data_IF_943109565851
#
_entry.id   IF_943109565851
#
_cell.length_a   1.000
_cell.length_b   1.000
_cell.length_c   1.000
_cell.angle_alpha   90.00
_cell.angle_beta   90.00
_cell.angle_gamma   90.00
#
_symmetry.space_group_name_H-M   'P 1'
#
loop_
_entity.id
_entity.type
_entity.pdbx_description
1 polymer ?
#
# COMPACT_ATOMS: atom_id res chain seq x y z
N UNK A 1 11.94 -16.30 -24.53
CA UNK A 1 12.02 -15.95 -23.70
C UNK A 1 11.30 -14.43 -23.11
N UNK A 2 10.32 -13.96 -22.99
CA UNK A 2 9.50 -12.42 -23.17
C UNK A 2 10.66 -11.89 -22.31
N UNK A 3 10.94 -10.75 -23.35
CA UNK A 3 11.72 -9.51 -22.99
C UNK A 3 11.78 -8.59 -22.05
N UNK A 4 10.85 -8.66 -21.73
CA UNK A 4 9.86 -7.23 -20.16
C UNK A 4 10.55 -8.31 -19.31
N UNK A 5 10.55 -9.63 -19.23
CA UNK A 5 10.94 -10.30 -17.26
C UNK A 5 12.19 -10.22 -17.46
N UNK A 6 13.16 -9.95 -18.50
CA UNK A 6 14.60 -9.55 -18.20
C UNK A 6 15.12 -8.18 -17.67
N UNK A 7 14.00 -7.15 -17.71
CA UNK A 7 13.79 -5.72 -17.39
C UNK A 7 13.21 -5.79 -15.78
N UNK A 8 12.93 -6.74 -15.36
CA UNK A 8 12.53 -6.99 -13.96
C UNK A 8 13.85 -7.09 -12.94
N UNK A 9 13.36 -6.07 -12.02
CA UNK A 9 14.61 -6.08 -11.18
C UNK A 9 14.30 -7.47 -10.26
N UNK A 10 15.50 -7.47 -9.46
CA UNK A 10 14.89 -8.21 -8.24
C UNK A 10 14.22 -8.16 -7.38
N UNK A 11 13.17 -8.36 -7.20
CA UNK A 11 12.03 -8.31 -5.87
C UNK A 11 12.94 -7.93 -4.42
N UNK A 12 13.06 -6.68 -4.63
CA UNK A 12 14.10 -6.71 -2.93
C UNK A 12 13.56 -7.13 -1.54
N UNK A 13 12.37 -7.74 -1.59
CA UNK A 13 11.43 -8.34 -0.51
C UNK A 13 12.08 -9.68 -0.32
N UNK A 14 12.96 -10.44 -1.85
CA UNK A 14 13.25 -11.37 -1.94
C UNK A 14 14.48 -11.84 -1.05
N UNK A 15 15.24 -10.46 -1.15
CA UNK A 15 16.83 -10.17 -0.42
C UNK A 15 16.42 -10.22 0.90
N UNK A 16 15.02 -9.71 1.35
CA UNK A 16 15.24 -9.64 3.00
C UNK A 16 14.59 -10.92 3.43
N UNK A 17 14.00 -11.99 2.34
CA UNK A 17 13.52 -13.03 2.68
C UNK A 17 14.95 -13.94 2.83
N UNK A 18 15.68 -13.67 2.18
CA UNK A 18 17.18 -14.70 1.87
C UNK A 18 17.76 -14.67 3.34
N UNK A 19 18.11 -13.26 3.08
CA UNK A 19 18.58 -12.53 4.92
C UNK A 19 18.04 -13.15 6.31
N UNK A 20 16.94 -13.33 6.15
CA UNK A 20 15.66 -13.91 7.27
C UNK A 20 16.23 -15.63 7.31
N UNK A 21 16.23 -16.26 6.32
CA UNK A 21 16.42 -17.71 5.87
C UNK A 21 17.73 -17.97 6.61
N UNK A 22 19.02 -17.00 6.30
CA UNK A 22 19.97 -17.45 6.69
C UNK A 22 20.46 -16.77 8.46
N UNK A 23 19.59 -16.16 8.66
CA UNK A 23 20.26 -15.95 10.25
C UNK A 23 18.90 -17.04 10.85
N UNK A 24 18.13 -17.23 10.55
CA UNK A 24 17.71 -18.83 11.51
C UNK A 24 18.18 -19.84 11.27
N UNK A 25 19.39 -19.81 9.67
CA UNK A 25 20.13 -20.92 9.91
C UNK A 25 21.40 -20.98 10.86
N UNK A 26 21.75 -19.92 10.95
CA UNK A 26 22.71 -19.97 12.07
C UNK A 26 22.32 -19.65 13.58
N UNK A 27 20.79 -20.27 14.08
CA UNK A 27 20.31 -20.31 15.03
C UNK A 27 19.45 -18.50 15.67
N UNK A 28 20.12 -17.69 15.04
CA UNK A 28 19.88 -16.65 15.31
C UNK A 28 18.22 -16.10 15.85
N UNK A 29 17.93 -15.44 16.80
CA UNK A 29 16.91 -14.72 17.22
C UNK A 29 16.75 -13.33 15.98
N UNK A 30 15.31 -14.10 15.43
CA UNK A 30 15.38 -12.93 14.35
C UNK A 30 14.39 -11.54 14.71
N UNK A 31 14.95 -10.51 14.46
CA UNK A 31 13.63 -9.26 14.92
C UNK A 31 13.10 -8.29 13.34
N UNK A 32 12.62 -8.89 12.48
CA UNK A 32 11.88 -8.68 11.44
C UNK A 32 10.97 -7.43 11.29
N UNK A 33 11.71 -5.92 11.03
CA UNK A 33 10.86 -5.12 10.92
C UNK A 33 11.17 -4.95 9.18
N UNK A 34 11.62 -6.03 8.35
CA UNK A 34 11.91 -5.00 7.02
C UNK A 34 10.48 -5.65 6.27
N UNK A 35 9.89 -6.38 6.70
CA UNK A 35 8.48 -6.96 5.58
C UNK A 35 7.13 -6.35 6.19
N UNK A 36 6.55 -5.67 5.75
CA UNK A 36 4.83 -5.21 5.72
C UNK A 36 4.14 -6.27 6.11
N UNK A 37 4.37 -7.36 6.90
CA UNK A 37 3.09 -8.67 7.25
C UNK A 37 3.66 -8.44 8.82
N UNK A 38 1.86 -7.91 9.30
CA UNK A 38 1.48 -7.63 10.88
C UNK A 38 1.42 -9.41 11.31
N UNK A 39 2.00 -9.87 12.31
CA UNK A 39 2.09 -11.22 12.86
C UNK A 39 0.45 -11.09 13.94
N UNK A 40 0.19 -10.04 14.11
CA UNK A 40 -1.24 -10.59 14.70
C UNK A 40 -2.13 -11.03 14.45
N UNK A 41 -2.79 -12.08 15.26
CA UNK A 41 -3.83 -12.94 14.82
C UNK A 41 -5.11 -12.17 14.22
N UNK A 42 -5.20 -12.70 12.56
CA UNK A 42 -6.55 -12.27 12.36
C UNK A 42 -7.47 -12.38 13.45
N UNK A 43 -8.83 -11.51 13.76
CA UNK A 43 -9.99 -11.45 14.78
C UNK A 43 -10.46 -12.60 14.64
N UNK A 44 -11.24 -13.36 15.70
CA UNK A 44 -11.94 -14.15 15.61
C UNK A 44 -13.27 -14.03 15.31
N UNK A 45 -13.40 -13.22 14.82
CA UNK A 45 -14.62 -13.21 14.33
C UNK A 45 -14.80 -13.18 12.79
N UNK A 46 -13.74 -12.64 12.11
CA UNK A 46 -13.23 -12.71 10.72
C UNK A 46 -12.87 -14.45 10.87
N UNK A 47 -12.17 -15.16 10.73
CA UNK A 47 -11.92 -16.00 10.86
C UNK A 47 -13.65 -17.22 11.01
N UNK A 48 -14.19 -16.63 11.98
CA UNK A 48 -15.65 -17.34 12.19
C UNK A 48 -16.44 -16.94 11.07
N UNK A 49 -16.33 -16.21 10.42
CA UNK A 49 -17.17 -15.68 9.41
C UNK A 49 -16.33 -16.24 7.73
N UNK A 50 -15.43 -16.29 7.61
CA UNK A 50 -15.37 -17.26 6.81
C UNK A 50 -15.28 -18.66 7.13
N UNK A 51 -15.13 -19.22 8.09
CA UNK A 51 -15.83 -20.72 8.20
C UNK A 51 -16.89 -21.11 7.83
N UNK A 52 -17.78 -20.22 8.48
CA UNK A 52 -19.10 -19.85 8.26
C UNK A 52 -19.89 -19.46 6.54
N UNK A 53 -18.66 -19.02 5.83
CA UNK A 53 -18.99 -18.68 4.80
C UNK A 53 -18.55 -19.83 3.76
N UNK A 54 -18.39 -20.68 4.18
CA UNK A 54 -17.52 -22.08 3.32
C UNK A 54 -18.31 -22.63 2.62
N UNK A 55 -18.78 -22.86 1.28
CA UNK A 55 -19.95 -23.63 0.72
C UNK A 55 -19.99 -24.62 1.07
N UNK A 56 -20.98 -25.83 1.16
CA UNK A 56 -20.94 -27.41 0.82
C UNK A 56 -20.89 -27.50 -0.78
N UNK A 57 -21.08 -26.73 -1.68
CA UNK A 57 -20.88 -27.21 -3.19
C UNK A 57 -20.04 -25.64 -3.59
N UNK A 58 -18.68 -26.54 -3.63
CA UNK A 58 -17.91 -25.19 -4.70
C UNK A 58 -18.58 -24.63 -6.47
N UNK A 59 -18.78 -23.72 -5.99
CA UNK A 59 -19.31 -22.94 -7.62
C UNK A 59 -18.06 -21.69 -7.43
N UNK A 60 -18.01 -20.94 -8.52
CA UNK A 60 -17.22 -19.74 -9.33
C UNK A 60 -17.69 -18.62 -8.49
N UNK A 61 -17.20 -18.11 -7.77
CA UNK A 61 -17.37 -16.65 -6.70
C UNK A 61 -17.82 -15.58 -8.41
N UNK A 62 -18.92 -14.80 -7.96
CA UNK A 62 -18.89 -13.59 -9.04
C UNK A 62 -17.84 -12.84 -8.66
N UNK A 63 -17.36 -12.45 -10.28
CA UNK A 63 -16.66 -11.09 -10.49
C UNK A 63 -16.03 -10.31 -9.91
N UNK A 64 -17.71 -9.21 -10.02
CA UNK A 64 -17.30 -7.96 -9.22
C UNK A 64 -17.52 -8.26 -7.27
N UNK A 65 -17.44 -9.23 -7.47
CA UNK A 65 -17.66 -9.75 -5.83
C UNK A 65 -19.33 -9.71 -5.54
N UNK A 66 -19.35 -10.41 -4.40
CA UNK A 66 -20.85 -10.56 -3.76
C UNK A 66 -21.42 -8.87 -3.18
N UNK A 67 -22.76 -9.02 -3.38
CA UNK A 67 -23.42 -8.39 -3.36
C UNK A 67 -23.33 -7.81 -2.11
N UNK A 68 -23.19 -8.60 -0.90
CA UNK A 68 -23.25 -8.10 0.39
C UNK A 68 -21.81 -7.71 0.85
N UNK A 69 -20.88 -8.29 -0.05
CA UNK A 69 -19.49 -7.46 0.45
C UNK A 69 -19.77 -5.88 0.02
N UNK A 70 -19.94 -6.02 -1.78
CA UNK A 70 -20.00 -4.06 -1.94
C UNK A 70 -20.78 -3.16 -1.64
N UNK A 71 -21.72 -3.88 -0.79
CA UNK A 71 -22.49 -3.20 0.11
C UNK A 71 -22.17 -2.82 1.38
N UNK A 72 -21.48 -3.38 2.34
CA UNK A 72 -20.31 -3.57 2.82
C UNK A 72 -18.89 -2.75 2.62
N UNK A 73 -18.34 -2.49 1.80
CA UNK A 73 -17.87 -1.70 1.37
C UNK A 73 -18.37 -0.26 1.11
N UNK A 74 -19.35 -0.09 0.26
CA UNK A 74 -20.11 1.07 0.29
C UNK A 74 -20.52 1.71 1.56
N UNK A 75 -21.02 0.88 2.24
CA UNK A 75 -21.35 1.58 3.72
C UNK A 75 -19.89 1.74 4.47
N UNK A 76 -19.09 1.25 4.81
CA UNK A 76 -17.92 1.52 4.86
C UNK A 76 -16.89 2.90 4.48
N UNK A 77 -16.90 3.30 2.77
CA UNK A 77 -17.19 4.46 2.41
C UNK A 77 -17.64 5.91 2.84
N UNK A 78 -19.14 5.48 3.25
CA UNK A 78 -19.56 6.39 3.84
C UNK A 78 -19.43 6.66 4.93
N UNK A 79 -19.43 5.65 6.15
CA UNK A 79 -19.12 5.80 7.50
C UNK A 79 -17.55 6.88 7.67
N UNK A 80 -16.76 6.22 6.69
CA UNK A 80 -15.30 6.62 7.00
C UNK A 80 -14.93 8.09 6.37
N UNK A 81 -15.87 8.10 5.23
CA UNK A 81 -15.46 9.21 4.29
C UNK A 81 -16.38 10.27 4.03
N UNK A 82 -17.99 9.80 4.29
CA UNK A 82 -19.05 10.25 3.95
C UNK A 82 -19.36 10.18 2.21
N UNK A 83 -18.63 9.39 1.68
CA UNK A 83 -18.67 9.38 0.61
C UNK A 83 -20.01 8.42 0.15
N UNK A 84 -21.01 8.44 -0.64
CA UNK A 84 -21.62 7.41 -1.12
C UNK A 84 -21.18 6.53 -2.31
N UNK A 85 -21.55 5.47 -2.74
CA UNK A 85 -21.08 4.89 -4.12
C UNK A 85 -22.37 3.97 -3.94
N UNK A 86 -22.44 3.52 -5.33
CA UNK A 86 -23.54 2.76 -5.35
C UNK A 86 -22.72 1.27 -5.83
N UNK A 87 -22.76 0.69 -4.70
CA UNK A 87 -22.48 -1.18 -4.50
C UNK A 87 -22.70 -1.86 -6.14
N UNK A 88 -23.44 -1.50 -7.61
CA UNK A 88 -23.53 -2.40 -8.70
C UNK A 88 -22.75 -1.80 -9.55
N UNK A 89 -22.24 -0.90 -9.60
CA UNK A 89 -21.88 0.25 -10.82
C UNK A 89 -20.24 0.82 -10.36
N UNK A 90 -20.15 1.04 -8.97
CA UNK A 90 -18.85 2.03 -8.47
C UNK A 90 -18.14 0.79 -7.10
N UNK A 91 -18.16 -0.22 -7.22
CA UNK A 91 -17.50 -0.96 -6.57
C UNK A 91 -16.91 -2.42 -7.26
N UNK A 92 -16.16 -2.28 -7.09
CA UNK A 92 -15.42 -4.05 -7.20
C UNK A 92 -14.68 -4.82 -6.37
N UNK A 93 -14.47 -5.79 -6.09
CA UNK A 93 -13.84 -6.69 -5.07
C UNK A 93 -12.67 -7.11 -5.78
N UNK A 94 -11.43 -7.31 -5.13
CA UNK A 94 -10.19 -7.89 -5.31
C UNK A 94 -9.63 -9.13 -4.83
N UNK A 95 -8.57 -9.22 -5.28
CA UNK A 95 -7.54 -10.38 -4.34
C UNK A 95 -6.61 -9.51 -3.92
N UNK A 96 -6.81 -8.51 -2.79
CA UNK A 96 -6.14 -7.51 -2.16
C UNK A 96 -5.80 -5.91 -3.40
N UNK A 97 -5.13 -4.85 -2.42
CA UNK A 97 -4.80 -3.94 -3.42
C UNK A 97 -3.72 -3.86 -4.45
N UNK A 98 -3.11 -5.28 -4.05
CA UNK A 98 -1.55 -5.00 -5.24
C UNK A 98 -1.93 -5.58 -6.40
N UNK A 99 -2.52 -6.66 -6.39
CA UNK A 99 -3.58 -6.95 -7.97
C UNK A 99 -4.37 -6.08 -8.71
N UNK A 100 -5.13 -4.93 -7.47
CA UNK A 100 -5.38 -4.33 -8.62
C UNK A 100 -4.53 -2.89 -9.16
N UNK A 101 -3.79 -2.95 -8.59
CA UNK A 101 -2.68 -1.81 -8.43
C UNK A 101 -1.68 -2.16 -9.65
N UNK A 102 -1.30 -3.49 -9.93
CA UNK A 102 -0.88 -4.36 -11.00
C UNK A 102 -1.36 -4.04 -12.46
N UNK A 103 -2.94 -4.36 -12.06
CA UNK A 103 -3.46 -4.95 -13.36
C UNK A 103 -4.13 -3.34 -14.11
N UNK A 104 -4.06 -1.49 -13.30
CA UNK A 104 -4.90 -0.78 -13.84
C UNK A 104 -4.09 -0.38 -14.83
N UNK A 105 -2.75 -0.30 -14.95
CA UNK A 105 -1.80 0.21 -15.93
C UNK A 105 -2.04 -0.55 -17.36
N UNK A 106 -2.49 -2.11 -17.11
CA UNK A 106 -2.56 -3.20 -18.23
C UNK A 106 -3.88 -2.51 -19.00
N UNK A 107 -4.99 -2.03 -17.91
CA UNK A 107 -6.18 -2.08 -18.75
C UNK A 107 -6.64 -0.66 -19.23
N UNK A 108 -5.57 0.80 -18.74
CA UNK A 108 -5.88 1.62 -18.79
C UNK A 108 -5.27 2.24 -19.69
N UNK A 109 -3.85 1.91 -19.73
CA UNK A 109 -2.40 2.68 -20.96
C UNK A 109 -2.69 1.58 -22.47
N UNK A 110 -2.72 2.36 -23.25
CA UNK A 110 -2.42 2.05 -24.98
C UNK A 110 -1.33 2.43 -25.14
N UNK A 111 -0.53 1.45 -25.78
CA UNK A 111 0.41 1.68 -26.48
C UNK A 111 0.36 1.08 -28.13
N UNK A 112 0.90 2.06 -29.05
CA UNK A 112 1.25 3.14 -28.65
C UNK A 112 -0.20 4.33 -28.71
N UNK A 113 0.50 5.67 -27.75
CA UNK A 113 -0.45 6.15 -28.24
C UNK A 113 -0.24 7.60 -27.41
N UNK A 114 -0.28 9.02 -27.19
CA UNK A 114 0.12 10.45 -26.81
C UNK A 114 0.38 9.99 -25.50
N UNK A 115 -0.81 9.05 -24.87
CA UNK A 115 -1.00 8.81 -23.19
C UNK A 115 -0.38 7.60 -22.77
N UNK A 116 0.68 7.27 -23.03
CA UNK A 116 1.69 6.03 -22.76
C UNK A 116 2.16 5.85 -21.40
N UNK A 117 2.34 7.34 -20.71
CA UNK A 117 3.04 7.56 -19.40
C UNK A 117 2.23 7.19 -18.16
N UNK A 118 2.65 6.34 -17.42
CA UNK A 118 2.31 5.85 -16.09
C UNK A 118 3.25 6.77 -14.96
N UNK A 119 2.67 7.72 -14.07
CA UNK A 119 3.38 8.34 -13.18
C UNK A 119 2.98 7.79 -11.67
N UNK A 120 4.22 7.87 -10.98
CA UNK A 120 4.12 7.72 -9.58
C UNK A 120 5.09 8.25 -8.50
N UNK A 121 4.96 8.76 -7.29
CA UNK A 121 5.76 9.44 -6.24
C UNK A 121 6.95 8.44 -5.75
N UNK A 122 8.49 8.83 -6.10
CA UNK A 122 9.41 7.92 -5.58
C UNK A 122 10.52 8.57 -4.44
N UNK A 123 10.17 8.01 -3.32
CA UNK A 123 10.07 6.19 -3.00
C UNK A 123 9.06 5.53 -3.26
N UNK A 124 8.89 4.35 -3.90
CA UNK A 124 7.63 4.25 -3.95
C UNK A 124 7.55 2.58 -4.04
N UNK A 125 6.19 2.03 -3.47
CA UNK A 125 6.66 0.66 -3.81
C UNK A 125 6.10 -0.34 -5.31
N UNK A 126 6.98 -1.05 -5.56
CA UNK A 126 7.44 -0.90 -7.10
C UNK A 126 6.48 -1.65 -7.48
N UNK A 127 5.32 -2.10 -7.31
CA UNK A 127 4.02 -2.53 -8.20
C UNK A 127 3.57 -1.51 -9.25
N UNK A 128 4.19 -0.25 -9.00
CA UNK A 128 3.33 0.54 -9.80
C UNK A 128 4.24 0.30 -11.49
N UNK A 129 5.64 0.35 -11.27
CA UNK A 129 6.54 0.60 -12.32
C UNK A 129 6.16 -1.21 -13.08
N UNK A 130 6.25 -2.26 -12.31
CA UNK A 130 6.09 -3.83 -12.42
C UNK A 130 4.95 -3.42 -13.48
N UNK A 131 3.89 -3.13 -13.42
CA UNK A 131 2.28 -2.67 -13.81
C UNK A 131 3.01 -2.06 -15.13
N UNK A 132 3.71 -1.13 -14.95
CA UNK A 132 3.25 -0.35 -16.23
C UNK A 132 4.91 -1.11 -17.30
N UNK A 133 5.32 -1.49 -16.38
CA UNK A 133 6.22 -2.30 -17.69
C UNK A 133 5.33 -3.50 -18.29
N UNK A 134 4.75 -3.56 -17.51
CA UNK A 134 4.31 -5.31 -18.44
C UNK A 134 2.66 -4.79 -18.84
N UNK A 135 2.45 -3.31 -18.89
CA UNK A 135 1.39 -2.22 -19.94
C UNK A 135 2.11 -2.26 -20.55
N UNK A 136 3.43 -1.98 -21.21
CA UNK A 136 4.40 -1.76 -21.84
C UNK A 136 4.58 0.02 -22.13
N UNK A 137 3.90 0.73 -20.95
CA UNK A 137 4.17 1.95 -20.87
C UNK A 137 5.59 2.60 -20.35
N UNK A 138 5.88 3.21 -20.62
CA UNK A 138 6.90 4.68 -20.04
C UNK A 138 6.42 5.11 -18.35
N UNK A 139 7.31 5.06 -17.48
CA UNK A 139 7.17 5.55 -16.66
C UNK A 139 8.08 6.87 -16.25
N UNK A 140 7.22 7.57 -15.04
CA UNK A 140 7.52 8.78 -14.52
C UNK A 140 7.88 8.98 -13.11
N UNK A 141 8.73 8.61 -12.59
CA UNK A 141 8.97 8.69 -11.12
C UNK A 141 9.23 10.28 -10.73
N UNK A 142 7.92 10.99 -9.97
CA UNK A 142 7.97 11.94 -8.85
C UNK A 142 9.23 12.04 -8.10
N UNK A 143 10.20 12.49 -8.00
CA UNK A 143 11.03 12.82 -6.38
C UNK A 143 10.21 13.14 -5.29
N UNK A 144 10.41 12.78 -4.23
CA UNK A 144 9.82 12.66 -3.11
C UNK A 144 10.42 12.85 -2.01
N UNK A 145 10.81 13.72 -1.42
CA UNK A 145 11.89 14.17 -0.26
C UNK A 145 11.29 15.13 1.11
N UNK A 146 11.97 15.28 1.84
CA UNK A 146 11.72 15.88 2.96
C UNK A 146 11.20 17.40 2.65
N UNK A 147 11.91 18.30 1.90
CA UNK A 147 12.01 18.88 1.06
C UNK A 147 10.32 19.96 0.55
N UNK A 148 9.73 18.27 0.36
CA UNK A 148 8.58 18.71 -0.22
C UNK A 148 7.52 18.02 0.37
N UNK A 149 7.87 17.43 1.63
CA UNK A 149 7.36 16.72 2.91
C UNK A 149 6.62 15.92 1.91
N UNK A 150 7.41 14.61 1.08
CA UNK A 150 6.99 13.60 0.43
C UNK A 150 5.54 13.76 -0.22
N UNK A 151 5.29 15.04 -0.49
CA UNK A 151 3.90 15.49 -0.99
C UNK A 151 4.15 15.12 -2.77
N UNK A 152 3.98 14.71 -3.59
CA UNK A 152 3.65 14.34 -5.13
C UNK A 152 2.43 16.08 -5.29
N UNK A 153 3.20 17.23 -6.12
CA UNK A 153 2.36 18.48 -6.59
C UNK A 153 2.50 18.19 -8.05
N UNK A 154 1.14 18.20 -8.48
CA UNK A 154 1.08 18.10 -9.62
C UNK A 154 1.85 19.64 -10.53
N UNK A 155 1.57 20.56 -9.95
CA UNK A 155 2.23 21.84 -10.26
C UNK A 155 3.74 22.00 -10.31
N UNK A 156 4.25 21.53 -9.65
CA UNK A 156 5.92 21.28 -9.96
C UNK A 156 6.19 20.10 -11.21
N UNK A 157 4.91 19.48 -11.84
CA UNK A 157 5.30 18.80 -13.12
C UNK A 157 5.89 19.48 -14.46
N UNK A 158 6.06 19.41 -15.27
CA UNK A 158 6.21 19.77 -17.14
C UNK A 158 4.99 19.38 -17.59
N UNK A 159 4.38 20.24 -17.72
CA UNK A 159 3.04 20.41 -18.97
C UNK A 159 3.58 19.03 -20.19
N UNK A 160 4.24 18.66 -20.80
CA UNK A 160 4.36 17.50 -21.27
C UNK A 160 4.39 16.14 -21.01
N UNK A 161 4.60 15.63 -19.36
CA UNK A 161 4.64 15.10 -18.68
C UNK A 161 2.59 14.76 -18.41
N UNK A 162 2.31 16.12 -17.71
CA UNK A 162 0.91 15.11 -17.68
C UNK A 162 -0.14 15.60 -18.80
N UNK A 163 0.64 16.11 -19.92
CA UNK A 163 -0.10 15.33 -21.49
C UNK A 163 0.20 14.07 -21.95
N UNK A 164 0.86 13.62 -21.49
CA UNK A 164 1.55 11.87 -21.66
C UNK A 164 0.89 11.01 -20.94
N UNK A 165 0.63 12.02 -19.27
CA UNK A 165 -0.06 11.26 -18.08
C UNK A 165 -1.58 9.55 -19.04
N UNK A 166 -1.36 8.25 -18.58
CA UNK A 166 -2.42 7.39 -18.97
C UNK A 166 -3.02 7.49 -17.05
N UNK A 167 -1.86 6.89 -16.39
CA UNK A 167 -2.51 6.86 -15.04
C UNK A 167 -1.68 7.18 -14.28
N UNK A 168 -1.97 8.07 -13.13
CA UNK A 168 -1.34 8.47 -11.80
C UNK A 168 -1.61 8.01 -10.70
N UNK A 169 -0.21 7.60 -9.93
CA UNK A 169 -0.86 6.72 -8.95
C UNK A 169 -0.20 7.96 -7.63
N UNK A 170 -1.00 8.11 -6.51
CA UNK A 170 -0.53 8.47 -5.51
C UNK A 170 -0.91 7.81 -4.49
N UNK A 171 -0.22 7.28 -3.57
CA UNK A 171 0.23 6.64 -1.95
C UNK A 171 0.15 7.50 -1.03
N UNK A 172 -1.09 7.59 -0.48
CA UNK A 172 -1.04 7.88 0.66
C UNK A 172 -2.26 7.46 1.73
N UNK A 173 -2.09 7.46 2.88
CA UNK A 173 -0.80 7.77 3.74
C UNK A 173 0.30 6.98 3.30
N UNK A 174 1.34 6.86 2.59
CA UNK A 174 2.46 6.85 1.84
C UNK A 174 3.59 5.72 2.87
N UNK A 175 3.59 5.05 1.79
CA UNK A 175 4.55 3.47 1.96
C UNK A 175 6.16 4.21 0.70
N UNK A 176 6.87 4.31 1.33
CA UNK A 176 7.52 4.16 2.88
C UNK A 176 7.22 4.67 4.42
N UNK A 177 7.30 6.30 4.01
CA UNK A 177 6.93 7.25 4.94
C UNK A 177 6.16 7.48 5.78
N UNK A 178 4.87 6.97 5.86
CA UNK A 178 3.51 7.41 6.32
C UNK A 178 3.76 8.87 6.77
N UNK A 179 3.73 9.63 5.76
CA UNK A 179 3.30 10.99 5.10
C UNK A 179 1.86 10.47 4.79
N UNK A 180 0.84 11.70 4.98
CA UNK A 180 -0.20 11.86 4.51
C UNK A 180 -0.09 13.08 3.47
N UNK A 181 -1.31 13.07 1.97
CA UNK A 181 -1.25 14.26 1.41
C UNK A 181 -2.03 15.10 1.86
N UNK A 182 -1.91 16.72 1.71
CA UNK A 182 -3.05 17.52 2.07
C UNK A 182 -4.18 17.71 1.27
N UNK A 183 -5.05 17.68 1.70
CA UNK A 183 -6.38 18.30 1.40
C UNK A 183 -6.53 18.85 -0.05
N UNK A 184 -5.82 20.17 -0.07
CA UNK A 184 -5.28 20.96 -1.38
C UNK A 184 -4.88 20.29 -2.57
N UNK A 185 -3.66 19.23 -2.31
CA UNK A 185 -3.44 18.69 -3.11
C UNK A 185 -3.93 17.66 -4.17
N UNK A 186 -5.14 16.93 -2.66
CA UNK A 186 -6.02 16.21 -3.60
C UNK A 186 -6.90 16.93 -4.27
N UNK A 187 -7.06 18.29 -4.14
CA UNK A 187 -8.11 19.16 -4.78
C UNK A 187 -7.50 19.34 -6.19
N UNK A 188 -6.15 20.03 -6.01
CA UNK A 188 -5.19 19.99 -7.00
C UNK A 188 -5.01 19.03 -8.25
N UNK A 189 -4.94 17.78 -7.71
CA UNK A 189 -5.17 16.36 -8.38
C UNK A 189 -6.10 16.27 -9.18
N UNK A 190 -7.65 16.64 -9.04
CA UNK A 190 -8.46 16.18 -9.05
C UNK A 190 -8.62 17.19 -10.53
N UNK A 191 -8.26 18.58 -10.40
CA UNK A 191 -8.47 19.53 -11.61
C UNK A 191 -7.30 19.78 -12.49
N UNK A 192 -6.03 19.33 -12.14
CA UNK A 192 -5.24 18.36 -13.32
C UNK A 192 -5.62 17.44 -13.93
N UNK A 193 -6.33 16.08 -13.03
CA UNK A 193 -7.05 15.36 -13.97
C UNK A 193 -7.61 15.81 -14.55
N UNK A 194 -9.07 16.48 -14.13
CA UNK A 194 -10.01 17.17 -15.09
C UNK A 194 -9.87 17.76 -16.48
N UNK A 195 -8.50 18.48 -16.42
CA UNK A 195 -7.98 19.27 -17.43
C UNK A 195 -7.07 18.01 -18.53
N UNK A 196 -6.08 16.90 -18.22
CA UNK A 196 -5.54 16.59 -18.98
C UNK A 196 -5.75 14.98 -19.03
N UNK A 197 -7.06 14.35 -18.82
CA UNK A 197 -7.83 13.33 -19.18
C UNK A 197 -7.62 12.34 -18.21
N UNK A 198 -6.66 12.33 -17.21
CA UNK A 198 -5.85 10.73 -17.04
C UNK A 198 -6.43 9.98 -15.87
N UNK A 199 -6.52 8.62 -15.79
CA UNK A 199 -6.94 8.08 -14.53
C UNK A 199 -6.21 8.58 -13.50
N UNK A 200 -6.80 8.39 -12.36
CA UNK A 200 -6.02 9.13 -10.97
C UNK A 200 -6.60 8.22 -10.18
N UNK A 201 -5.63 7.33 -9.92
CA UNK A 201 -5.73 6.30 -9.19
C UNK A 201 -5.13 6.74 -7.60
N UNK A 202 -5.63 6.02 -6.07
CA UNK A 202 -5.06 6.64 -4.98
C UNK A 202 -5.24 4.87 -4.13
N UNK A 203 -3.67 4.82 -4.22
CA UNK A 203 -3.15 3.60 -3.37
C UNK A 203 -3.89 3.61 -1.88
N UNK A 204 -4.64 3.55 -0.85
CA UNK A 204 -5.23 3.92 0.22
C UNK A 204 -5.32 3.01 1.62
N UNK A 205 -4.06 1.69 0.96
CA UNK A 205 -4.13 0.46 2.01
C UNK A 205 -3.84 0.96 3.14
N UNK A 206 -3.34 1.75 3.59
CA UNK A 206 -2.84 2.61 5.61
C UNK A 206 -3.76 3.31 5.74
N UNK A 207 -4.89 3.90 5.02
CA UNK A 207 -5.64 5.12 5.55
C UNK A 207 -6.32 5.00 6.65
N UNK A 208 -6.66 3.59 7.31
CA UNK A 208 -6.86 3.60 8.50
C UNK A 208 -5.59 3.80 9.87
N UNK A 209 -4.75 3.83 9.86
CA UNK A 209 -3.59 3.84 10.50
C UNK A 209 -3.05 4.44 10.80
N UNK A 210 -3.87 5.45 11.69
CA UNK A 210 -3.84 6.74 11.73
C UNK A 210 -3.47 7.13 13.42
N UNK A 211 -1.92 7.46 13.71
CA UNK A 211 -1.68 8.15 14.64
C UNK A 211 -1.32 9.46 14.84
N UNK A 212 -1.14 10.40 14.61
CA UNK A 212 -1.03 11.67 14.97
C UNK A 212 -1.71 12.98 13.56
N UNK A 213 -2.27 13.80 13.75
CA UNK A 213 -2.38 14.76 13.48
C UNK A 213 -3.82 14.38 12.70
N UNK A 214 -4.21 15.28 11.32
CA UNK A 214 -5.87 15.17 10.81
C UNK A 214 -5.71 13.72 10.24
N UNK A 215 -6.87 13.47 10.35
CA UNK A 215 -7.17 11.83 9.59
C UNK A 215 -6.94 11.77 7.86
N UNK A 216 -6.54 10.76 7.44
CA UNK A 216 -5.93 10.24 6.45
C UNK A 216 -8.05 10.15 5.72
N UNK A 217 -7.67 11.01 3.96
CA UNK A 217 -8.61 11.39 3.26
C UNK A 217 -8.36 10.13 2.56
N UNK A 218 -9.42 10.26 1.65
CA UNK A 218 -9.76 9.31 0.33
C UNK A 218 -9.90 10.54 -0.53
N UNK A 219 -9.63 9.61 -1.81
CA UNK A 219 -9.41 10.93 -3.25
C UNK A 219 -10.75 10.96 -3.36
N UNK A 220 -11.38 10.05 -3.01
CA UNK A 220 -13.12 10.26 -3.15
C UNK A 220 -14.22 11.33 -2.91
N UNK A 221 -13.31 11.71 -1.77
CA UNK A 221 -13.84 12.82 -1.41
C UNK A 221 -13.69 13.75 -1.93
N UNK A 222 -12.94 14.15 -2.70
CA UNK A 222 -12.45 15.46 -3.95
C UNK A 222 -13.15 14.99 -5.19
N UNK A 223 -13.03 14.17 -5.73
CA UNK A 223 -13.04 13.86 -6.91
C UNK A 223 -13.79 12.41 -7.29
N UNK A 224 -14.96 12.51 -8.63
CA UNK A 224 -15.54 11.36 -8.77
C UNK A 224 -14.87 11.03 -10.23
N UNK A 225 -15.55 11.54 -11.08
CA UNK A 225 -14.99 11.43 -12.26
C UNK A 225 -13.50 10.91 -12.74
N UNK A 226 -13.33 9.75 -13.73
CA UNK A 226 -12.24 9.56 -13.66
C UNK A 226 -11.36 9.34 -12.20
N UNK A 227 -11.23 9.14 -11.38
CA UNK A 227 -10.82 8.76 -9.76
C UNK A 227 -11.22 7.25 -9.06
N UNK A 228 -10.37 6.62 -8.64
CA UNK A 228 -10.02 5.31 -8.47
C UNK A 228 -9.36 5.56 -7.22
N UNK A 229 -10.36 4.71 -5.95
CA UNK A 229 -9.73 4.46 -5.01
C UNK A 229 -9.45 3.12 -4.82
N UNK A 230 -8.01 2.49 -4.17
CA UNK A 230 -7.77 1.03 -4.01
C UNK A 230 -7.69 1.15 -2.25
N UNK A 231 -8.34 -0.54 -2.02
CA UNK A 231 -8.51 -0.21 -0.75
C UNK A 231 -8.01 -1.93 -0.40
N UNK A 232 -7.42 -2.03 0.89
CA UNK A 232 -6.96 -3.51 1.44
C UNK A 232 -7.29 -3.76 2.92
N UNK A 233 -7.81 -5.41 3.34
CA UNK A 233 -7.82 -5.39 4.51
C UNK A 233 -6.51 -6.21 4.92
N UNK A 234 -5.61 -6.08 4.36
CA UNK A 234 -4.48 -6.30 4.67
C UNK A 234 -3.81 -5.87 6.13
N UNK A 235 -3.55 -4.70 5.69
CA UNK A 235 -3.19 -4.24 7.36
C UNK A 235 -3.99 -3.54 8.36
N UNK A 236 -5.77 -3.13 7.79
CA UNK A 236 -7.14 -2.78 8.20
C UNK A 236 -7.31 -3.88 9.24
N UNK A 237 -7.30 -4.70 8.70
CA UNK A 237 -7.81 -6.25 9.57
C UNK A 237 -7.26 -7.21 9.33
N UNK A 238 -5.99 -7.33 9.30
CA UNK A 238 -4.89 -8.31 9.50
C UNK A 238 -5.13 -9.58 8.67
N UNK A 239 -5.44 -9.15 7.70
CA UNK A 239 -6.25 -10.67 6.50
C UNK A 239 -4.65 -10.64 5.34
N UNK A 240 -3.88 -9.98 5.46
CA UNK A 240 -2.86 -10.01 4.42
C UNK A 240 -2.76 -11.59 3.49
N UNK A 241 -2.80 -12.75 4.40
CA UNK A 241 -2.71 -14.20 3.27
C UNK A 241 -4.30 -14.27 3.03
N UNK A 242 -5.66 -13.77 3.56
CA UNK A 242 -6.82 -13.66 2.87
C UNK A 242 -6.84 -12.96 1.24
N UNK A 243 -6.15 -12.70 0.88
CA UNK A 243 -5.63 -11.44 -0.27
C UNK A 243 -7.44 -10.68 -0.62
N UNK A 244 -8.11 -10.22 0.04
CA UNK A 244 -9.04 -9.47 -0.05
C UNK A 244 -8.42 -7.74 0.36
N UNK A 245 -9.48 -7.10 -0.83
CA UNK A 245 -9.32 -5.37 -1.20
C UNK A 245 -10.49 -4.86 -1.99
N UNK A 246 -10.35 -3.65 -2.70
CA UNK A 246 -11.52 -3.60 -3.60
C UNK A 246 -11.03 -2.28 -4.10
N UNK A 247 -11.15 -2.05 -5.34
CA UNK A 247 -11.09 -0.78 -5.74
C UNK A 247 -12.80 -0.03 -6.24
N UNK A 248 -13.31 1.28 -5.88
CA UNK A 248 -14.29 1.73 -5.92
C UNK A 248 -14.00 3.54 -6.87
N UNK A 249 -14.87 3.89 -7.37
CA UNK A 249 -14.80 5.46 -8.02
C UNK A 249 -16.00 5.25 -9.18
N UNK A 250 -15.05 6.22 -10.16
CA UNK A 250 -15.93 6.48 -11.94
C UNK A 250 -16.54 5.15 -11.91
N UNK A 251 -17.93 5.18 -12.16
CA UNK A 251 -18.44 3.85 -12.59
C UNK A 251 -18.20 3.31 -14.03
N UNK A 252 -17.70 4.06 -15.47
CA UNK A 252 -17.13 4.03 -16.66
C UNK A 252 -15.93 3.13 -16.18
N UNK A 253 -14.80 3.91 -15.77
CA UNK A 253 -13.76 2.73 -15.42
C UNK A 253 -13.70 1.32 -14.69
N UNK A 254 -14.85 1.71 -13.58
CA UNK A 254 -15.09 0.33 -12.63
C UNK A 254 -15.54 -0.33 -13.99
N UNK A 255 -16.46 -0.51 -14.69
CA UNK A 255 -17.09 -1.09 -16.09
C UNK A 255 -15.92 -1.74 -16.48
N UNK A 256 -14.94 -0.93 -17.09
CA UNK A 256 -13.61 -1.24 -18.12
C UNK A 256 -12.67 -2.38 -17.31
N UNK A 257 -12.58 -2.11 -15.89
CA UNK A 257 -11.59 -2.72 -15.47
C UNK A 257 -12.26 -4.05 -14.72
N UNK A 258 -13.65 -3.74 -14.66
CA UNK A 258 -14.78 -5.13 -14.59
C UNK A 258 -14.29 -6.11 -15.62
N UNK A 259 -14.07 -5.33 -17.27
CA UNK A 259 -14.42 -6.32 -18.25
C UNK A 259 -12.84 -7.30 -18.43
N UNK A 260 -11.86 -6.48 -18.01
CA UNK A 260 -10.08 -7.13 -18.07
C UNK A 260 -10.39 -8.11 -17.03
N UNK A 261 -10.94 -7.85 -15.76
CA UNK A 261 -10.69 -8.77 -15.06
C UNK A 261 -11.54 -10.13 -15.02
N UNK A 262 -12.97 -10.50 -16.16
CA UNK A 262 -13.35 -11.50 -16.24
C UNK A 262 -12.75 -12.38 -17.29
N UNK A 263 -12.07 -11.41 -18.54
CA UNK A 263 -11.11 -12.27 -19.51
C UNK A 263 -9.84 -12.73 -18.65
N UNK A 264 -9.24 -12.46 -17.09
CA UNK A 264 -8.26 -12.76 -16.62
C UNK A 264 -9.08 -14.35 -15.41
N UNK A 265 -9.98 -14.11 -15.22
CA UNK A 265 -10.70 -15.39 -14.67
C UNK A 265 -9.86 -15.29 -12.79
N UNK A 266 -9.96 -14.33 -12.61
CA UNK A 266 -9.78 -13.57 -11.22
C UNK A 266 -11.31 -13.02 -10.69
N UNK A 267 -11.39 -13.82 -9.18
CA UNK A 267 -12.52 -13.62 -8.34
C UNK A 267 -12.31 -13.58 -7.34
N UNK A 268 -12.87 -13.14 -6.11
CA UNK A 268 -12.43 -13.54 -4.48
C UNK A 268 -13.09 -14.89 -3.92
N UNK A 269 -12.30 -15.59 -3.75
CA UNK A 269 -13.21 -17.18 -3.00
C UNK A 269 -14.44 -16.31 -2.25
N UNK A 270 -15.56 -17.16 -1.91
CA UNK A 270 -16.44 -16.87 -1.57
C UNK A 270 -16.59 -16.75 0.30
N UNK A 271 -15.79 -18.02 0.19
CA UNK A 271 -15.52 -17.78 2.25
C UNK A 271 -14.66 -16.57 2.77
N UNK A 272 -14.09 -16.11 1.72
CA UNK A 272 -13.20 -14.76 1.91
C UNK A 272 -13.86 -13.98 2.02
N UNK A 273 -14.71 -13.51 0.83
CA UNK A 273 -16.05 -12.61 0.57
C UNK A 273 -16.73 -12.56 2.18
N UNK A 274 -17.37 -13.73 2.51
CA UNK A 274 -17.42 -13.86 3.59
C UNK A 274 -16.98 -13.14 4.76
N UNK A 275 -15.89 -13.13 5.27
CA UNK A 275 -15.02 -12.79 6.23
C UNK A 275 -14.94 -11.47 5.76
N UNK A 276 -14.57 -10.65 4.72
CA UNK A 276 -14.15 -9.55 4.02
C UNK A 276 -15.82 -8.18 4.10
N UNK A 277 -16.70 -8.71 4.10
CA UNK A 277 -18.16 -8.31 4.51
C UNK A 277 -18.14 -8.12 6.02
N UNK A 278 -17.31 -8.82 6.81
CA UNK A 278 -17.75 -8.44 8.22
C UNK A 278 -16.86 -7.31 8.69
N UNK A 279 -15.90 -7.65 7.97
CA UNK A 279 -14.30 -6.64 8.13
C UNK A 279 -14.63 -5.39 7.67
N UNK A 280 -15.56 -5.38 6.60
CA UNK A 280 -15.93 -3.64 6.11
C UNK A 280 -17.22 -3.36 6.73
N UNK A 281 -17.91 -4.38 7.91
CA UNK A 281 -18.93 -3.32 8.87
C UNK A 281 -18.65 -3.79 10.04
N UNK A 282 -17.29 -3.92 10.42
CA UNK A 282 -16.96 -3.65 11.79
C UNK A 282 -15.68 -2.54 11.88
N UNK A 283 -15.51 -1.70 12.80
CA UNK A 283 -14.87 -0.44 13.09
C UNK A 283 -13.34 -0.82 14.22
N UNK A 284 -14.24 -1.89 15.01
CA UNK A 284 -13.97 -1.66 16.16
C UNK A 284 -12.23 -2.72 16.49
N UNK A 285 -12.70 -3.89 15.66
CA UNK A 285 -11.17 -4.65 15.26
C UNK A 285 -10.05 -3.62 15.02
N UNK A 286 -10.59 -2.46 14.07
CA UNK A 286 -9.48 -1.79 13.33
C UNK A 286 -8.98 -0.68 14.44
N UNK A 287 -9.62 -0.50 15.55
CA UNK A 287 -9.60 0.43 16.49
C UNK A 287 -8.28 -0.26 17.82
N UNK A 288 -8.85 -1.57 17.89
CA UNK A 288 -7.74 -2.58 18.43
C UNK A 288 -6.36 -2.70 17.83
N UNK A 289 -6.29 -3.50 17.04
CA UNK A 289 -5.33 -3.10 16.20
C UNK A 289 -4.56 -1.65 16.11
N UNK A 290 -4.87 -0.89 15.92
CA UNK A 290 -4.44 0.50 15.85
C UNK A 290 -3.60 0.46 16.88
N UNK A 291 -4.29 0.26 18.16
CA UNK A 291 -3.84 0.51 19.43
C UNK A 291 -2.08 -0.23 19.41
N UNK A 292 -2.51 -1.09 18.77
CA UNK A 292 -1.72 -2.07 19.20
C UNK A 292 0.00 -1.54 18.17
N UNK A 293 -0.38 -1.26 17.08
CA UNK A 293 0.76 -0.48 16.33
C UNK A 293 0.98 0.54 17.12
N UNK A 294 0.30 1.67 17.57
CA UNK A 294 0.55 2.53 18.03
C UNK A 294 1.65 2.34 19.18
N UNK A 295 1.08 1.29 20.33
CA UNK A 295 2.73 1.17 21.03
C UNK A 295 3.67 0.26 20.63
N UNK A 296 3.97 -0.25 19.40
CA UNK A 296 5.10 -0.82 19.13
C UNK A 296 5.45 0.69 18.10
N UNK A 297 5.02 1.77 18.05
CA UNK A 297 5.90 2.67 16.86
C UNK A 297 6.17 3.98 18.10
N UNK A 298 5.43 3.84 19.42
CA UNK A 298 5.96 4.40 20.51
C UNK A 298 7.55 4.29 21.24
N UNK A 299 7.53 2.44 21.06
CA UNK A 299 8.65 1.93 21.40
C UNK A 299 9.75 2.22 20.38
N UNK A 300 9.71 2.39 19.00
CA UNK A 300 10.63 2.64 17.96
C UNK A 300 11.18 3.98 18.21
N UNK A 301 9.89 4.78 18.76
CA UNK A 301 10.40 6.19 18.42
C UNK A 301 10.95 6.70 19.62
N UNK A 302 10.93 5.88 20.61
CA UNK A 302 11.53 6.05 22.27
C UNK A 302 13.32 5.37 21.31
N UNK A 303 13.33 4.08 21.18
CA UNK A 303 14.32 3.77 20.69
C UNK A 303 15.08 4.69 19.54
N UNK A 304 15.10 5.35 18.72
CA UNK A 304 15.17 6.39 17.88
C UNK A 304 15.70 7.56 18.16
N UNK A 305 15.10 8.33 19.38
CA UNK A 305 15.68 9.27 20.21
C UNK A 305 17.02 8.95 20.93
N UNK A 306 16.53 7.76 21.53
CA UNK A 306 17.67 7.89 22.23
C UNK A 306 19.24 7.28 22.37
N UNK A 307 19.00 6.68 20.23
CA UNK A 307 20.03 7.06 19.35
C UNK A 307 20.36 7.85 18.28
N UNK A 308 20.11 8.91 18.95
CA UNK A 308 19.74 10.20 17.85
C UNK A 308 19.61 9.93 16.66
N UNK A 309 18.62 9.20 16.12
CA UNK A 309 18.23 8.54 14.58
C UNK A 309 17.04 9.75 14.39
N UNK A 310 16.95 10.20 13.33
CA UNK A 310 16.14 11.10 12.45
C UNK A 310 14.99 10.25 12.16
N UNK A 311 13.54 10.16 12.83
CA UNK A 311 12.34 9.67 12.15
C UNK A 311 11.87 11.00 11.09
N UNK A 312 11.36 10.58 9.71
CA UNK A 312 10.62 11.28 8.58
C UNK A 312 9.40 11.28 8.52
N UNK A 313 8.66 11.28 8.72
CA UNK A 313 7.11 10.87 8.59
C UNK A 313 6.34 10.32 9.48
N UNK A 314 5.68 9.16 9.36
CA UNK A 314 5.27 8.06 10.11
C UNK A 314 4.21 8.77 11.66
N UNK A 315 3.28 9.52 10.96
CA UNK A 315 1.85 9.99 11.15
C UNK A 315 0.66 8.82 11.13
N UNK A 316 1.06 8.16 9.93
CA UNK A 316 -0.30 7.39 9.82
C UNK A 316 0.81 6.07 8.50
N UNK A 317 0.46 5.01 8.37
CA UNK A 317 0.60 3.93 8.36
C UNK A 317 1.55 3.15 9.05
N UNK A 318 2.15 2.24 8.12
CA UNK A 318 2.77 0.68 9.03
C UNK A 318 4.05 1.00 9.13
N UNK A 319 5.10 2.38 9.14
CA UNK A 319 6.25 2.35 8.71
C UNK A 319 6.65 3.30 9.39
N UNK A 320 7.93 3.52 9.83
CA UNK A 320 9.13 4.26 10.22
C UNK A 320 10.29 4.63 9.41
N UNK A 321 10.54 5.96 8.67
CA UNK A 321 11.19 5.89 7.56
C UNK A 321 12.38 6.86 8.25
N UNK A 322 13.67 5.53 8.62
CA UNK A 322 14.60 6.50 9.45
C UNK A 322 15.66 7.22 8.59
N UNK A 323 16.09 8.28 8.82
CA UNK A 323 17.44 8.91 8.46
C UNK A 323 18.98 7.69 9.06
N UNK A 324 19.54 7.58 8.14
CA UNK A 324 20.83 6.94 8.30
C UNK A 324 21.84 7.64 9.04
N UNK A 325 22.83 7.21 10.18
CA UNK A 325 24.26 8.20 10.80
C UNK A 325 24.77 8.39 9.52
N UNK A 326 25.14 9.97 9.76
CA UNK A 326 26.30 10.24 8.75
C UNK A 326 27.50 9.60 8.19
N UNK A 327 27.63 9.62 7.02
CA UNK A 327 28.84 8.55 6.87
C UNK A 327 28.36 7.12 6.62
N UNK A 328 27.61 6.56 6.66
CA UNK A 328 26.88 5.37 6.32
C UNK A 328 25.88 5.19 5.31
N UNK A 329 25.95 3.97 4.74
CA UNK A 329 24.84 4.25 3.26
C UNK A 329 23.44 2.96 4.20
N UNK A 330 22.71 2.91 3.64
CA UNK A 330 21.59 2.18 4.03
C UNK A 330 21.68 0.70 4.15
N UNK A 331 22.24 0.45 2.77
CA UNK A 331 22.85 -1.29 2.92
C UNK A 331 23.52 -1.51 3.98
N UNK A 332 24.52 -0.79 4.16
CA UNK A 332 26.26 -0.33 5.68
C UNK A 332 24.91 -1.10 6.93
N UNK A 333 24.12 0.12 6.54
CA UNK A 333 23.79 0.31 8.05
C UNK A 333 22.49 -0.65 8.57
N UNK A 334 21.64 -1.51 7.10
CA UNK A 334 21.29 -2.78 7.37
C UNK A 334 22.01 -3.60 7.33
N UNK A 335 23.28 -4.14 7.37
CA UNK A 335 23.58 -5.08 7.47
C UNK A 335 24.63 -4.92 8.96
N UNK A 336 24.66 -3.72 9.77
CA UNK A 336 25.00 -3.67 11.01
C UNK A 336 23.87 -3.98 11.61
N UNK A 337 22.76 -3.70 11.55
CA UNK A 337 21.18 -4.50 11.68
C UNK A 337 20.99 -5.67 12.08
N UNK A 338 21.65 -6.30 10.64
CA UNK A 338 21.72 -8.12 11.00
C UNK A 338 22.12 -8.56 11.62
N UNK A 339 23.57 -8.32 11.80
CA UNK A 339 24.68 -9.06 13.02
C UNK A 339 23.66 -9.06 14.03
N UNK A 340 23.22 -8.47 14.23
CA UNK A 340 22.33 -8.18 16.01
C UNK A 340 21.12 -8.74 15.53
N UNK A 341 20.64 -9.44 14.52
CA UNK A 341 19.23 -10.03 14.12
C UNK A 341 18.48 -9.60 13.79
N UNK A 342 18.42 -8.20 13.64
CA UNK A 342 17.56 -7.13 13.11
C UNK A 342 17.54 -6.57 11.72
N UNK A 343 16.17 -7.27 11.09
CA UNK A 343 16.13 -6.56 9.77
C UNK A 343 15.00 -5.70 9.75
N UNK A 344 16.01 -4.70 8.38
CA UNK A 344 15.54 -3.53 8.19
C UNK A 344 15.25 -3.48 6.79
N UNK A 345 14.36 -2.39 5.84
CA UNK A 345 14.68 -2.55 4.93
C UNK A 345 15.53 -1.12 4.09
N UNK A 346 16.70 -1.81 3.16
CA UNK A 346 17.54 -0.70 2.73
C UNK A 346 16.71 0.56 2.30
N UNK A 347 16.54 1.78 2.15
CA UNK A 347 16.13 2.90 1.57
C UNK A 347 16.04 2.73 -0.10
N UNK A 348 16.90 2.34 -0.45
CA UNK A 348 17.40 2.46 -1.91
C UNK A 348 16.75 0.96 -2.80
N UNK A 349 15.65 0.14 -1.93
CA UNK A 349 14.64 -0.36 -2.05
C UNK A 349 13.56 0.03 -2.29
N UNK A 350 13.25 1.46 -2.20
CA UNK A 350 12.20 1.66 -2.61
C UNK A 350 12.44 3.12 -3.66
N UNK A 351 13.59 3.23 -4.17
CA UNK A 351 13.84 3.90 -5.63
C UNK A 351 15.10 4.78 -4.87
N UNK A 352 15.74 5.72 -6.12
CA UNK A 352 16.71 5.87 -6.31
C UNK A 352 17.01 7.65 -5.73
N UNK A 353 17.97 7.78 -5.06
CA UNK A 353 18.48 8.77 -3.67
C UNK A 353 18.02 8.88 -2.34
N UNK A 354 17.08 7.39 -2.37
CA UNK A 354 17.07 6.92 -1.12
C UNK A 354 18.47 6.44 0.33
N UNK A 355 19.31 6.53 -0.45
CA UNK A 355 20.08 5.43 0.23
C UNK A 355 20.95 5.78 1.62
N UNK A 356 20.13 7.20 2.20
CA UNK A 356 19.98 8.01 2.86
C UNK A 356 19.30 7.41 4.52
N UNK A 357 18.27 6.07 3.77
CA UNK A 357 16.85 6.20 4.93
C UNK A 357 17.02 4.57 5.10
N UNK A 358 16.73 4.25 5.73
CA UNK A 358 15.79 3.09 6.21
C UNK A 358 14.54 2.89 6.49
N UNK A 359 13.68 1.51 6.34
CA UNK A 359 12.30 1.43 6.63
C UNK A 359 12.30 0.47 7.49
N UNK A 360 11.58 0.94 9.20
CA UNK A 360 10.89 -0.44 9.84
C UNK A 360 9.54 -0.63 9.50
N UNK A 361 9.17 -2.00 9.70
CA UNK A 361 7.28 -2.10 10.05
C UNK A 361 7.53 -2.39 10.75
N UNK A 362 6.18 -1.91 11.49
CA UNK A 362 5.36 -2.13 13.02
C UNK A 362 4.96 -3.53 12.96
N UNK A 363 5.68 -4.30 12.05
CA UNK A 363 5.72 -5.60 12.06
C UNK A 363 5.48 -6.44 13.96
N UNK A 364 6.88 -6.59 14.43
CA UNK A 364 7.27 -7.62 15.51
C UNK A 364 6.61 -7.10 16.25
N UNK A 365 5.87 -8.17 17.59
CA UNK A 365 5.31 -7.52 18.71
C UNK A 365 5.79 -6.47 19.94
N UNK A 366 4.81 -6.14 21.07
CA UNK A 366 5.70 -5.18 21.27
C UNK A 366 7.00 -5.86 22.05
N UNK A 367 6.87 -6.59 22.64
CA UNK A 367 7.72 -7.37 23.29
C UNK A 367 9.17 -7.47 22.47
N UNK A 368 9.15 -8.11 21.33
CA UNK A 368 10.09 -8.19 20.06
C UNK A 368 10.70 -6.72 19.81
N UNK A 369 9.73 -5.91 19.88
CA UNK A 369 10.57 -4.05 19.64
C UNK A 369 11.27 -3.82 20.69
N UNK A 370 10.83 -3.92 22.06
CA UNK A 370 11.42 -3.89 23.06
C UNK A 370 13.07 -4.42 22.96
N UNK A 371 12.78 -6.08 22.96
CA UNK A 371 14.21 -6.65 22.97
C UNK A 371 15.21 -6.37 21.85
N UNK A 372 14.62 -5.88 20.66
CA UNK A 372 15.34 -5.33 19.67
C UNK A 372 15.89 -4.04 20.11
N UNK A 373 15.21 -3.32 20.67
CA UNK A 373 15.53 -1.75 21.28
C UNK A 373 17.27 -2.00 21.53
N UNK A 374 17.01 -3.17 22.80
CA UNK A 374 18.23 -3.39 24.02
C UNK A 374 19.29 -4.03 23.13
N UNK A 375 19.73 -4.35 22.00
CA UNK A 375 20.80 -4.74 20.69
C UNK A 375 20.31 -3.77 19.97
N UNK A 376 20.15 -2.67 19.59
CA UNK A 376 19.99 -1.95 18.42
C UNK A 376 21.59 -1.62 18.06
N UNK A 377 22.52 -1.67 17.04
CA UNK A 377 23.30 -1.26 17.23
C UNK A 377 23.35 0.51 17.24
N UNK A 378 24.74 0.87 17.47
CA UNK A 378 25.09 2.38 18.16
C UNK A 378 25.49 3.41 16.83
#
# INVERSE_FOLDING_TARGET
MNGRLRKLPTYPMEQLSAWKRDLHARGAVVFDFGTGDPKEPTPAMLRQAMFDGTPEVSQYPPIPGTRALREAVAGYLQRRFAVRVDPDTEVLATLGSKEALFHLPMTFVQVPSDKDLVLYGEPAYPVYEIGALFAEAWTYAVPLSVRNGYAMDPDALPESVLRRASVVFLNYPHNPTGFCLPDALFRRWVEVRDEYGFVLVSDECYVDLHYEGPRPRSLLEFGRKGCLAVHSLSKRSGMTGYRSGFVAGDPELIAVYRRFRASMGTAPQDFVQAAATVAWTDDEHVRQRLAVFAAKREVLLALCRSRGLRVHGSTAGLYLWIEVPAGISDVDYAARCRERGILVAPGSFFGAGQERYVRLALVPTVDECRAAAAVWPA
#
